data_IF_990470397254
#
_entry.id   IF_990470397254
#
_cell.length_a   1.000
_cell.length_b   1.000
_cell.length_c   1.000
_cell.angle_alpha   90.00
_cell.angle_beta   90.00
_cell.angle_gamma   90.00
#
_symmetry.space_group_name_H-M   'P 1'
#
loop_
_entity.id
_entity.type
_entity.pdbx_description
1 polymer ?
#
# COMPACT_ATOMS: atom_id res chain seq x y z
N UNK A 1 -6.32 -26.46 8.38
CA UNK A 1 -5.12 -25.60 8.94
C UNK A 1 -5.37 -24.46 8.83
N UNK A 2 -4.98 -23.24 9.58
CA UNK A 2 -4.55 -22.38 9.75
C UNK A 2 -3.45 -21.86 9.03
N UNK A 3 -3.32 -20.77 8.05
CA UNK A 3 -2.43 -20.29 7.65
C UNK A 3 -2.03 -19.32 8.57
N UNK A 4 -0.19 -18.92 8.90
CA UNK A 4 0.10 -18.41 9.68
C UNK A 4 -0.20 -16.69 9.23
N UNK A 5 -0.11 -16.07 10.43
CA UNK A 5 -0.39 -14.44 9.77
C UNK A 5 0.84 -13.83 8.66
N UNK A 6 1.80 -14.33 9.10
CA UNK A 6 3.20 -14.25 8.49
C UNK A 6 3.14 -14.33 6.30
N UNK A 7 2.24 -15.91 6.33
CA UNK A 7 2.37 -16.28 5.67
C UNK A 7 0.83 -15.54 4.37
N UNK A 8 -0.53 -14.86 5.22
CA UNK A 8 -1.34 -14.40 4.72
C UNK A 8 -0.78 -12.73 4.43
N UNK A 9 0.22 -12.17 5.09
CA UNK A 9 0.73 -10.98 4.77
C UNK A 9 1.56 -10.97 3.72
N UNK A 10 2.31 -12.33 3.20
CA UNK A 10 3.00 -12.36 2.32
C UNK A 10 1.98 -12.30 0.82
N UNK A 11 0.99 -12.92 0.68
CA UNK A 11 -0.08 -13.33 0.15
C UNK A 11 -0.63 -11.85 -0.50
N UNK A 12 -0.71 -10.99 1.02
CA UNK A 12 -1.40 -9.63 0.10
C UNK A 12 0.03 -8.78 -0.38
N UNK A 13 1.16 -8.71 -0.06
CA UNK A 13 2.10 -8.14 -0.25
C UNK A 13 2.84 -8.61 -1.89
N UNK A 14 2.15 -9.63 -1.85
CA UNK A 14 2.54 -10.18 -3.29
C UNK A 14 1.63 -9.58 -4.49
N UNK A 15 0.28 -9.77 -4.24
CA UNK A 15 -0.68 -8.93 -4.77
C UNK A 15 -0.31 -7.63 -5.22
N UNK A 16 -0.27 -6.62 -4.20
CA UNK A 16 -0.02 -5.18 -4.13
C UNK A 16 1.10 -4.82 -5.77
N UNK A 17 2.41 -6.18 -5.16
CA UNK A 17 3.21 -5.97 -6.29
C UNK A 17 3.21 -6.29 -7.54
N UNK A 18 2.41 -7.38 -7.32
CA UNK A 18 2.09 -7.81 -9.15
C UNK A 18 1.10 -6.16 -9.79
N UNK A 19 0.36 -5.37 -9.06
CA UNK A 19 -0.05 -4.53 -9.26
C UNK A 19 0.19 -3.39 -9.95
N UNK A 20 1.64 -3.39 -9.11
CA UNK A 20 2.21 -2.79 -9.41
C UNK A 20 3.27 -3.01 -10.47
N UNK A 21 3.33 -4.11 -10.96
CA UNK A 21 4.56 -4.40 -11.99
C UNK A 21 3.45 -4.33 -13.33
N UNK A 22 2.58 -4.35 -13.27
CA UNK A 22 1.33 -4.54 -14.06
C UNK A 22 1.31 -2.98 -14.49
N UNK A 23 1.53 -2.14 -13.89
CA UNK A 23 1.65 -0.66 -13.61
C UNK A 23 2.78 -0.44 -14.56
N UNK A 24 3.80 -1.25 -14.96
CA UNK A 24 5.20 -1.06 -15.30
C UNK A 24 5.62 -0.58 -15.00
N UNK A 25 5.91 -0.39 -13.09
CA UNK A 25 7.10 -0.59 -11.80
C UNK A 25 7.77 -1.84 -12.11
N UNK A 26 9.05 -1.24 -11.72
CA UNK A 26 10.34 -2.35 -11.23
C UNK A 26 9.93 -2.32 -9.56
N UNK A 27 9.69 -3.43 -9.07
CA UNK A 27 9.21 -3.89 -7.52
C UNK A 27 10.02 -4.51 -6.58
N UNK A 28 10.70 -4.01 -5.55
CA UNK A 28 11.59 -4.50 -4.87
C UNK A 28 10.75 -4.80 -3.19
N UNK A 29 10.92 -5.76 -2.57
CA UNK A 29 9.90 -6.11 -1.60
C UNK A 29 11.02 -7.10 -0.47
N UNK A 30 10.78 -6.49 0.50
CA UNK A 30 11.35 -6.92 1.79
C UNK A 30 11.60 -8.34 1.34
N UNK A 31 12.84 -8.89 1.60
CA UNK A 31 12.98 -10.84 1.79
C UNK A 31 12.77 -10.69 2.82
N UNK A 32 12.01 -11.46 3.66
CA UNK A 32 11.08 -12.23 4.65
C UNK A 32 12.23 -13.61 4.89
N UNK A 33 13.12 -14.00 6.14
CA UNK A 33 13.82 -15.32 5.82
C UNK A 33 13.40 -15.07 7.41
N UNK A 34 13.34 -16.62 7.63
CA UNK A 34 13.50 -17.25 9.36
C UNK A 34 14.31 -16.30 10.24
N UNK A 35 15.29 -15.32 9.69
CA UNK A 35 16.25 -14.86 10.16
C UNK A 35 15.43 -13.04 9.98
N UNK A 36 15.11 -13.05 9.05
CA UNK A 36 15.25 -11.46 8.87
C UNK A 36 13.95 -10.96 8.71
N UNK A 37 12.78 -10.17 9.17
CA UNK A 37 11.21 -10.38 9.14
C UNK A 37 11.42 -8.37 9.18
N UNK A 38 12.26 -8.18 8.79
CA UNK A 38 12.51 -6.50 9.30
C UNK A 38 12.11 -5.66 7.78
N UNK A 39 10.93 -4.93 7.90
CA UNK A 39 10.57 -3.95 6.77
C UNK A 39 11.55 -2.99 6.56
N UNK A 40 11.08 -2.59 5.16
CA UNK A 40 12.73 -1.18 5.13
C UNK A 40 12.43 -0.43 5.89
N UNK A 41 13.13 0.18 6.69
CA UNK A 41 13.22 1.38 7.57
C UNK A 41 11.91 0.68 9.07
N UNK A 42 11.87 -0.04 8.90
CA UNK A 42 11.18 -0.51 9.56
C UNK A 42 9.08 -0.13 9.76
N UNK A 43 9.29 0.47 8.30
CA UNK A 43 7.46 0.84 8.07
C UNK A 43 7.22 0.20 6.34
N UNK A 44 7.98 0.08 5.50
CA UNK A 44 7.92 -0.26 4.36
C UNK A 44 8.06 -1.30 3.77
N UNK A 45 6.86 -2.44 3.27
CA UNK A 45 6.96 -3.24 2.54
C UNK A 45 7.45 -3.79 1.76
N UNK A 46 7.49 -2.48 0.97
CA UNK A 46 8.61 -2.85 -0.58
C UNK A 46 8.41 -1.59 -0.95
N UNK A 47 9.72 -1.20 -2.15
CA UNK A 47 9.14 -0.12 -3.49
C UNK A 47 9.13 -0.20 -4.54
N UNK A 48 8.60 0.62 -5.13
CA UNK A 48 8.62 0.42 -6.46
C UNK A 48 8.68 1.97 -7.52
N UNK A 49 9.49 1.39 -8.53
CA UNK A 49 10.29 2.11 -9.52
C UNK A 49 9.86 2.96 -10.74
N UNK A 50 9.37 3.53 -11.34
CA UNK A 50 8.89 3.67 -12.67
C UNK A 50 9.32 4.70 -13.44
N UNK A 51 10.34 5.27 -13.99
CA UNK A 51 11.02 6.23 -14.48
C UNK A 51 11.31 6.69 -13.69
N UNK A 52 10.92 7.67 -13.27
CA UNK A 52 11.37 9.35 -11.95
C UNK A 52 10.80 8.88 -10.90
N UNK A 53 9.84 7.99 -11.05
CA UNK A 53 8.92 8.18 -9.70
C UNK A 53 9.26 6.72 -8.65
N UNK A 54 9.54 7.08 -7.73
CA UNK A 54 9.72 6.17 -6.56
C UNK A 54 8.70 6.41 -5.67
N UNK A 55 8.50 5.38 -4.97
CA UNK A 55 7.56 4.60 -4.32
C UNK A 55 7.86 4.06 -3.34
N UNK A 56 7.72 4.39 -1.55
CA UNK A 56 7.80 3.22 -0.85
C UNK A 56 6.35 2.83 -0.23
N UNK A 57 6.22 1.74 0.02
CA UNK A 57 4.77 1.17 0.47
C UNK A 57 4.78 0.35 1.42
N UNK A 58 3.52 0.27 1.90
CA UNK A 58 3.22 -0.29 2.89
C UNK A 58 1.77 -0.99 2.73
N UNK A 59 1.39 -2.29 3.35
CA UNK A 59 0.84 -3.29 2.95
C UNK A 59 -0.54 -3.28 4.42
N UNK A 60 -1.74 -3.38 4.48
CA UNK A 60 -2.61 -3.51 5.85
C UNK A 60 -3.42 -4.19 5.61
N UNK A 61 -3.83 -4.77 6.07
CA UNK A 61 -5.04 -5.57 5.96
C UNK A 61 -6.44 -4.60 6.64
N UNK A 62 -8.09 -4.45 6.58
CA UNK A 62 -8.88 -3.98 7.34
C UNK A 62 -8.68 -2.45 7.25
N UNK A 63 -8.05 -1.98 8.70
CA UNK A 63 -8.19 -0.60 8.90
C UNK A 63 -6.75 -0.18 9.35
N UNK A 64 -6.19 1.29 9.12
CA UNK A 64 -5.36 1.92 9.48
C UNK A 64 -5.20 2.42 10.20
N UNK A 65 -4.45 2.30 11.59
CA UNK A 65 -4.64 3.42 12.75
C UNK A 65 -4.06 4.75 12.18
N UNK A 66 -4.94 5.88 13.11
CA UNK A 66 -4.45 6.75 12.89
C UNK A 66 -3.09 7.06 13.32
N UNK A 67 -2.37 6.80 14.36
CA UNK A 67 -0.70 6.53 14.71
C UNK A 67 -0.20 6.20 13.80
N UNK A 68 -0.32 4.71 12.70
CA UNK A 68 0.24 4.21 11.70
C UNK A 68 0.56 5.02 10.50
N UNK A 69 -1.04 5.44 10.58
CA UNK A 69 -0.59 6.62 9.33
C UNK A 69 -0.25 8.28 9.65
N UNK A 70 0.12 8.65 10.86
CA UNK A 70 0.69 9.69 11.20
C UNK A 70 2.00 9.74 11.07
N UNK A 71 2.86 8.22 11.61
CA UNK A 71 4.03 7.76 11.70
C UNK A 71 4.51 7.86 9.92
N UNK A 72 4.16 7.55 9.44
CA UNK A 72 4.14 7.37 7.53
C UNK A 72 4.28 8.84 6.98
N UNK A 73 3.71 9.09 7.45
CA UNK A 73 3.60 10.58 7.00
C UNK A 73 4.17 12.09 7.63
N UNK A 74 4.77 11.40 8.61
CA UNK A 74 6.33 11.87 9.05
C UNK A 74 7.15 11.45 8.89
N UNK A 75 7.45 10.27 8.05
CA UNK A 75 9.05 9.33 8.22
C UNK A 75 9.48 10.50 7.01
N UNK A 76 10.58 10.56 7.54
CA UNK A 76 11.65 11.92 6.74
C UNK A 76 12.40 11.40 5.45
N UNK A 77 11.25 10.76 4.48
CA UNK A 77 11.80 10.45 2.93
C UNK A 77 12.22 11.84 2.20
N UNK A 78 12.63 11.84 0.86
CA UNK A 78 12.87 13.12 0.25
C UNK A 78 11.22 13.64 -0.05
N UNK A 79 10.82 14.16 -0.54
CA UNK A 79 9.56 14.83 -1.06
C UNK A 79 9.08 14.42 -2.08
N UNK A 80 9.99 14.13 -3.19
CA UNK A 80 9.94 13.49 -4.38
C UNK A 80 9.47 12.02 -4.16
N UNK A 81 9.87 11.74 -2.92
CA UNK A 81 9.20 10.44 -2.61
C UNK A 81 7.93 9.79 -2.57
N UNK A 82 7.48 8.97 -3.14
CA UNK A 82 5.90 9.00 -2.82
C UNK A 82 6.09 7.85 -1.68
N UNK A 83 4.83 7.91 -0.41
CA UNK A 83 4.92 6.98 0.28
C UNK A 83 3.06 6.82 -0.20
N UNK A 84 3.33 4.94 0.29
CA UNK A 84 1.94 4.67 -0.40
C UNK A 84 1.41 3.77 0.35
N UNK A 85 0.02 3.96 1.02
CA UNK A 85 0.03 2.68 1.85
C UNK A 85 -1.52 1.83 1.82
N UNK A 86 -1.20 0.04 0.84
CA UNK A 86 -2.31 -0.09 0.62
C UNK A 86 -3.13 -0.94 1.35
N UNK A 87 -4.76 -0.40 1.70
CA UNK A 87 -5.26 -0.90 2.96
C UNK A 87 -6.95 -2.78 1.96
N UNK A 88 -6.28 -3.50 2.57
CA UNK A 88 -7.71 -4.48 1.77
C UNK A 88 -8.50 -4.11 2.68
N UNK A 89 -9.48 -4.32 1.68
CA UNK A 89 -11.07 -4.13 2.49
C UNK A 89 -11.88 -4.90 2.17
N UNK A 90 -11.80 -6.51 2.84
CA UNK A 90 -12.09 -7.53 2.16
C UNK A 90 -14.03 -7.66 2.51
N UNK A 91 -14.25 -6.37 3.56
CA UNK A 91 -15.63 -6.41 3.96
C UNK A 91 -16.49 -5.83 2.91
N UNK A 92 -16.33 -5.64 1.72
CA UNK A 92 -17.07 -4.60 1.27
C UNK A 92 -17.83 -5.40 -0.04
N UNK A 93 -18.75 -4.78 -0.41
CA UNK A 93 -19.27 -6.28 -1.41
C UNK A 93 -18.14 -6.59 -2.32
N UNK A 94 -17.72 -5.86 -2.79
CA UNK A 94 -16.38 -6.39 -3.76
C UNK A 94 -14.99 -6.10 -2.73
N UNK A 95 -14.54 -7.08 -2.51
CA UNK A 95 -13.22 -7.17 -1.82
C UNK A 95 -12.17 -5.62 -2.51
N UNK A 96 -11.71 -5.16 -2.17
CA UNK A 96 -11.35 -3.68 -3.31
C UNK A 96 -9.63 -3.44 -2.18
N UNK A 97 -8.57 -2.74 -2.82
CA UNK A 97 -7.98 -2.28 -1.89
C UNK A 97 -8.19 -0.64 -1.76
N UNK A 98 -8.17 -0.11 -0.94
CA UNK A 98 -7.54 1.21 -0.70
C UNK A 98 -6.70 2.09 -0.51
N UNK A 99 -6.05 2.80 -1.13
CA UNK A 99 -4.98 3.31 -1.81
C UNK A 99 -4.68 4.95 -1.09
N UNK A 100 -3.99 4.79 -0.23
CA UNK A 100 -3.64 6.26 0.50
C UNK A 100 -1.96 6.73 -0.14
N UNK A 101 -2.17 7.59 -0.52
CA UNK A 101 -0.77 8.10 -1.06
C UNK A 101 -0.26 9.64 -0.47
N UNK A 102 0.83 9.92 -0.05
CA UNK A 102 1.50 10.84 0.25
C UNK A 102 2.23 11.23 -0.60
N UNK A 103 1.84 12.34 -1.22
CA UNK A 103 2.85 12.56 -2.00
C UNK A 103 3.21 14.23 -1.58
N UNK A 104 4.61 14.61 -1.22
CA UNK A 104 5.19 16.30 -0.84
C UNK A 104 4.29 15.91 0.73
N UNK A 105 3.49 16.83 0.77
CA UNK A 105 2.49 16.81 2.07
C UNK A 105 0.67 16.81 1.85
N UNK A 106 0.84 16.42 0.74
CA UNK A 106 -0.96 16.25 0.37
C UNK A 106 -1.04 14.84 0.44
N UNK A 107 -2.04 14.46 1.25
CA UNK A 107 -2.77 12.90 1.13
C UNK A 107 -4.26 12.88 0.68
N UNK A 108 -3.41 11.88 -0.68
CA UNK A 108 -5.02 11.72 -1.54
C UNK A 108 -5.33 9.51 -1.45
N UNK A 109 -6.84 9.55 -1.51
CA UNK A 109 -7.19 8.03 -1.38
C UNK A 109 -7.43 7.91 -3.01
N UNK A 110 -7.91 6.87 -3.47
CA UNK A 110 -8.43 6.25 -4.00
C UNK A 110 -8.50 4.75 -4.15
N UNK A 111 -9.63 4.68 -4.93
CA UNK A 111 -9.63 2.58 -4.91
C UNK A 111 -9.11 1.72 -5.93
N UNK A 112 -9.06 0.30 -5.65
CA UNK A 112 -7.89 0.18 -7.12
C UNK A 112 -8.41 -1.78 -6.46
N UNK A 113 -9.06 -2.09 -7.98
CA UNK A 113 -9.55 -3.52 -7.95
C UNK A 113 -8.58 -4.46 -7.47
N UNK A 114 -8.96 -5.34 -7.60
CA UNK A 114 -8.30 -6.80 -6.98
C UNK A 114 -7.46 -7.27 -8.69
N UNK A 115 -7.80 -6.78 -9.25
CA UNK A 115 -7.32 -6.48 -10.43
C UNK A 115 -6.17 -5.55 -11.07
N UNK A 116 -6.33 -4.82 -10.29
CA UNK A 116 -5.51 -3.48 -10.29
C UNK A 116 -5.57 -2.56 -11.32
N UNK A 117 -6.92 -1.72 -11.64
CA UNK A 117 -7.51 -1.54 -11.90
C UNK A 117 -7.78 -0.20 -11.27
N UNK A 118 -7.57 1.33 -11.55
CA UNK A 118 -8.26 2.15 -10.58
C UNK A 118 -9.53 2.35 -10.75
N UNK A 119 -10.61 2.49 -9.38
CA UNK A 119 -11.63 2.96 -9.42
C UNK A 119 -12.00 4.76 -9.09
N UNK A 120 -12.59 4.94 -9.87
CA UNK A 120 -12.92 6.62 -9.77
C UNK A 120 -13.62 6.81 -8.48
N UNK A 121 -13.17 6.89 -7.43
CA UNK A 121 -14.03 7.32 -6.54
C UNK A 121 -15.39 8.17 -7.04
N UNK A 122 -16.39 7.44 -6.41
CA UNK A 122 -17.86 8.11 -6.79
C UNK A 122 -17.85 9.58 -5.74
N UNK A 123 -17.64 10.58 -6.59
CA UNK A 123 -17.54 11.59 -5.71
C UNK A 123 -18.83 11.89 -4.55
N UNK A 124 -19.66 11.65 -4.62
CA UNK A 124 -20.82 12.01 -3.91
C UNK A 124 -19.99 11.42 -2.94
N UNK A 125 -19.84 11.24 -3.12
CA UNK A 125 -19.44 10.91 -1.57
C UNK A 125 -19.24 11.83 -1.65
N UNK A 126 -19.00 12.49 -1.32
CA UNK A 126 -18.27 12.80 -0.82
C UNK A 126 -18.76 13.60 -0.14
N UNK A 127 -19.33 13.65 -0.47
CA UNK A 127 -19.40 13.65 -0.18
C UNK A 127 -20.06 14.26 0.53
N UNK A 128 -20.73 14.45 0.24
CA UNK A 128 -20.87 14.68 0.96
C UNK A 128 -21.25 14.64 1.77
N UNK A 129 -21.52 14.75 1.94
CA UNK A 129 -21.23 14.77 2.41
C UNK A 129 -22.08 14.47 3.59
#
# INVERSE_FOLDING_TARGET
>A
MKQSNVKRGYQKEYKVAKIYQKWGFMVEKVKRTRFNFRDFFNKFDGMALKDRTLIFYQVKSNVIDKEVLDEIFQFPLPKSVYKVIWVWRPRKKKAIWERISIIQDSVFRDYVSQEGEIIKEEVKGGDKK
#
